data_IF_280494910722
#
_entry.id   IF_280494910722
#
_cell.length_a   1.000
_cell.length_b   1.000
_cell.length_c   1.000
_cell.angle_alpha   90.00
_cell.angle_beta   90.00
_cell.angle_gamma   90.00
#
_symmetry.space_group_name_H-M   'P 1'
#
loop_
_entity.id
_entity.type
_entity.pdbx_description
1 polymer ?
#
# COMPACT_ATOMS: atom_id res chain seq x y z
N UNK A 1 6.60 16.58 11.51
CA UNK A 1 5.68 17.75 10.87
C UNK A 1 6.26 18.20 9.58
N UNK A 2 7.50 18.72 10.11
CA UNK A 2 7.89 19.93 9.65
C UNK A 2 8.78 19.42 8.61
N UNK A 3 9.87 18.91 8.28
CA UNK A 3 10.38 17.47 7.46
C UNK A 3 9.25 17.06 6.30
N UNK A 4 8.70 16.57 6.72
CA UNK A 4 7.50 16.33 5.61
C UNK A 4 6.67 17.52 4.87
N UNK A 5 6.24 17.98 5.75
CA UNK A 5 5.30 19.64 4.92
C UNK A 5 6.19 20.23 3.98
N UNK A 6 7.51 20.75 4.23
CA UNK A 6 8.84 21.56 3.68
C UNK A 6 9.69 20.28 2.47
N UNK A 7 10.04 19.36 3.19
CA UNK A 7 11.16 19.00 1.96
C UNK A 7 9.82 17.60 1.19
N UNK A 8 9.33 17.20 1.42
CA UNK A 8 8.24 16.16 1.04
C UNK A 8 7.44 17.08 0.07
N UNK A 9 6.42 18.02 0.66
CA UNK A 9 5.24 18.57 0.00
C UNK A 9 6.33 19.61 -1.02
N UNK A 10 7.60 20.14 -0.76
CA UNK A 10 7.75 21.29 -1.88
C UNK A 10 8.72 20.49 -2.88
N UNK A 11 9.62 19.81 -2.28
CA UNK A 11 10.74 19.83 -2.88
C UNK A 11 10.85 17.74 -3.45
N UNK A 12 10.68 17.08 -2.62
CA UNK A 12 10.49 15.46 -3.06
C UNK A 12 9.25 15.58 -4.11
N UNK A 13 7.86 15.76 -3.93
CA UNK A 13 7.07 15.51 -4.78
C UNK A 13 7.27 15.37 -6.13
N UNK A 14 8.31 16.34 -6.36
CA UNK A 14 8.54 17.14 -7.73
C UNK A 14 9.38 16.16 -8.78
N UNK A 15 10.51 15.73 -7.71
CA UNK A 15 11.78 15.51 -7.66
C UNK A 15 12.16 14.10 -8.33
N UNK A 16 11.30 13.31 -7.78
CA UNK A 16 11.40 11.78 -7.73
C UNK A 16 10.31 11.11 -8.01
N UNK A 17 10.05 10.05 -9.35
CA UNK A 17 9.02 8.82 -9.39
C UNK A 17 9.28 8.27 -8.22
N UNK A 18 10.08 7.83 -7.08
CA UNK A 18 9.87 7.42 -5.74
C UNK A 18 8.72 8.09 -5.04
N UNK A 19 8.50 9.50 -5.16
CA UNK A 19 7.12 10.64 -4.09
C UNK A 19 6.38 9.76 -3.55
N UNK A 20 5.62 8.64 -4.13
CA UNK A 20 4.90 7.41 -2.98
C UNK A 20 5.45 6.56 -2.25
N UNK A 21 6.50 6.53 -2.85
CA UNK A 21 7.08 5.26 -1.36
C UNK A 21 7.67 6.11 -0.31
N UNK A 22 8.40 7.20 -0.69
CA UNK A 22 8.61 8.05 0.76
C UNK A 22 7.69 8.61 1.27
N UNK A 23 6.51 9.18 0.51
CA UNK A 23 5.33 9.65 1.22
C UNK A 23 4.35 8.96 1.80
N UNK A 24 4.75 7.34 1.60
CA UNK A 24 4.00 6.40 2.32
C UNK A 24 4.84 6.31 3.62
N UNK A 25 5.65 6.25 3.75
CA UNK A 25 6.32 6.24 5.23
C UNK A 25 5.54 6.96 6.12
N UNK A 26 5.20 8.31 6.11
CA UNK A 26 4.67 9.24 6.70
C UNK A 26 3.31 8.64 6.81
N UNK A 27 2.73 8.47 6.16
CA UNK A 27 1.21 7.82 5.94
C UNK A 27 0.65 6.39 6.69
N UNK A 28 2.15 5.72 6.74
CA UNK A 28 2.02 4.72 7.32
C UNK A 28 2.33 4.60 9.08
N UNK A 29 2.74 5.87 9.56
CA UNK A 29 3.15 5.76 11.04
C UNK A 29 1.85 5.78 11.96
N UNK A 30 1.04 6.54 11.31
CA UNK A 30 -0.70 6.69 12.43
C UNK A 30 -0.41 5.28 13.38
N UNK A 31 -0.44 3.86 13.22
CA UNK A 31 -0.48 3.22 13.81
C UNK A 31 0.92 2.97 15.21
N UNK A 32 1.86 3.50 14.74
CA UNK A 32 3.58 3.53 15.10
C UNK A 32 2.71 4.32 16.68
N UNK A 33 2.60 5.54 16.44
CA UNK A 33 2.71 6.35 16.82
C UNK A 33 1.27 6.36 17.81
N UNK A 34 0.14 5.95 17.42
CA UNK A 34 -0.94 5.66 18.71
C UNK A 34 -0.19 4.32 19.57
N UNK A 35 -0.33 3.57 19.12
CA UNK A 35 0.80 2.49 19.90
C UNK A 35 1.71 3.18 21.12
N UNK A 36 2.29 3.66 20.49
CA UNK A 36 4.40 4.32 21.15
C UNK A 36 3.59 5.86 22.26
N UNK A 37 2.03 6.00 21.95
CA UNK A 37 1.52 7.22 22.66
C UNK A 37 1.19 6.86 24.19
N UNK A 38 0.47 5.50 23.80
CA UNK A 38 -0.21 5.12 25.15
C UNK A 38 1.04 3.57 26.13
N UNK A 39 1.74 3.21 25.13
CA UNK A 39 2.81 2.40 26.14
C UNK A 39 4.23 3.13 25.76
N UNK A 40 4.17 3.99 25.85
CA UNK A 40 5.56 4.11 25.85
C UNK A 40 7.16 3.62 25.01
N UNK A 41 6.67 2.26 24.19
CA UNK A 41 7.42 1.23 23.86
C UNK A 41 7.08 1.13 22.27
N UNK A 42 8.15 0.55 21.58
CA UNK A 42 8.11 0.19 20.44
C UNK A 42 7.71 -0.76 20.04
N UNK A 43 6.64 -1.68 20.05
CA UNK A 43 6.50 -3.40 19.82
C UNK A 43 6.56 -3.62 18.18
N UNK A 44 6.44 -5.26 18.29
CA UNK A 44 6.16 -5.52 16.98
C UNK A 44 4.91 -5.63 16.31
N UNK A 45 3.96 -5.19 16.86
CA UNK A 45 2.41 -5.87 16.41
C UNK A 45 2.28 -4.26 15.43
N UNK A 46 2.61 -2.97 16.15
CA UNK A 46 2.14 -1.78 15.73
C UNK A 46 3.58 -1.43 14.31
N UNK A 47 4.85 -1.82 14.60
CA UNK A 47 5.33 -2.51 13.31
C UNK A 47 5.42 -2.60 12.16
N UNK A 48 4.14 -4.28 12.24
CA UNK A 48 4.15 -4.98 11.45
C UNK A 48 2.11 -3.80 10.75
N UNK A 49 2.02 -3.12 11.28
CA UNK A 49 0.55 -2.31 10.91
C UNK A 49 1.75 -1.10 10.23
N UNK A 50 2.44 -0.67 10.74
CA UNK A 50 3.03 -0.15 9.76
C UNK A 50 3.68 -0.40 8.27
N UNK A 51 4.43 -1.58 8.65
CA UNK A 51 4.93 -2.34 7.29
C UNK A 51 3.57 -2.72 6.47
N UNK A 52 2.59 -3.49 6.86
CA UNK A 52 1.51 -2.83 6.24
C UNK A 52 0.92 -1.74 4.94
N UNK A 53 0.85 -1.13 5.95
CA UNK A 53 0.64 0.63 5.16
C UNK A 53 0.83 0.58 4.29
N UNK A 54 2.52 0.62 4.29
CA UNK A 54 3.54 1.15 3.84
C UNK A 54 3.98 0.32 2.48
N UNK A 55 3.35 -1.05 2.45
CA UNK A 55 3.60 -2.02 1.59
C UNK A 55 2.23 -1.75 0.09
N UNK A 56 1.02 -1.24 1.15
CA UNK A 56 0.29 -0.82 0.54
C UNK A 56 0.24 0.05 -0.20
N UNK A 57 0.80 1.10 0.04
CA UNK A 57 1.12 2.56 -0.46
C UNK A 57 1.27 2.39 -1.92
N UNK A 58 2.21 1.92 -2.18
CA UNK A 58 3.06 1.70 -3.79
C UNK A 58 1.60 0.99 -4.80
N UNK A 59 1.14 0.13 -4.72
CA UNK A 59 0.19 -0.49 -5.56
C UNK A 59 -1.14 0.10 -5.45
N UNK A 60 -1.73 0.94 -4.37
CA UNK A 60 -2.79 1.88 -4.31
C UNK A 60 -2.54 2.48 -5.16
N UNK A 61 -1.52 3.57 -5.34
CA UNK A 61 -1.34 4.99 -5.57
C UNK A 61 -0.94 4.50 -7.15
N UNK A 62 -0.06 3.64 -7.42
CA UNK A 62 0.50 3.23 -9.00
C UNK A 62 -0.67 2.73 -9.36
N UNK A 63 -1.84 2.34 -9.26
CA UNK A 63 -2.41 1.69 -9.92
C UNK A 63 -3.77 2.55 -10.13
N UNK A 64 -3.91 4.13 -9.93
CA UNK A 64 -4.47 5.43 -9.90
C UNK A 64 -4.11 6.25 -10.71
N UNK A 65 -2.62 6.06 -10.98
CA UNK A 65 -1.39 6.64 -11.72
C UNK A 65 -1.47 6.20 -13.12
N UNK A 66 -1.61 4.84 -13.55
CA UNK A 66 -1.77 3.39 -14.17
C UNK A 66 -2.83 4.41 -15.04
N UNK A 67 -4.33 4.40 -14.43
CA UNK A 67 -5.44 4.85 -14.51
C UNK A 67 -5.31 6.35 -15.08
N UNK A 68 -5.20 6.90 -14.64
CA UNK A 68 -5.22 8.71 -14.73
C UNK A 68 -3.81 9.23 -15.67
N UNK A 69 -3.01 8.26 -16.23
CA UNK A 69 -1.80 8.69 -16.37
C UNK A 69 -2.01 9.67 -17.84
N UNK A 70 -2.72 10.15 -18.39
CA UNK A 70 -2.54 11.13 -19.33
C UNK A 70 -2.99 12.97 -18.25
N UNK A 71 -3.72 12.80 -17.46
CA UNK A 71 -3.90 13.72 -16.23
C UNK A 71 -2.61 14.40 -15.49
N UNK A 72 -1.69 13.10 -15.18
CA UNK A 72 -0.43 12.98 -14.52
C UNK A 72 0.45 13.62 -15.67
N UNK A 73 0.42 13.01 -16.46
CA UNK A 73 1.63 13.50 -17.55
C UNK A 73 1.08 14.98 -18.37
N UNK A 74 -0.20 15.56 -18.24
CA UNK A 74 -0.66 16.79 -18.41
C UNK A 74 -0.26 18.01 -17.34
N UNK A 75 -0.21 17.39 -16.31
CA UNK A 75 0.29 18.05 -14.79
C UNK A 75 1.74 17.67 -14.62
N UNK A 76 2.29 17.67 -15.49
CA UNK A 76 4.10 17.33 -15.51
C UNK A 76 4.14 16.63 -14.04
N UNK A 77 3.73 15.95 -13.29
CA UNK A 77 3.81 15.03 -12.16
C UNK A 77 4.57 14.04 -12.85
N UNK A 78 5.77 13.85 -12.08
CA UNK A 78 6.63 12.76 -11.39
C UNK A 78 6.38 11.31 -11.41
N UNK A 79 4.80 10.84 -11.64
CA UNK A 79 4.42 9.28 -11.30
C UNK A 79 5.22 8.51 -11.58
N UNK A 80 5.39 7.09 -11.29
CA UNK A 80 5.88 5.89 -11.57
C UNK A 80 5.67 5.86 -13.31
N UNK A 81 4.40 5.79 -13.45
CA UNK A 81 3.88 5.27 -14.97
C UNK A 81 4.53 6.45 -16.24
N UNK A 82 4.38 7.82 -15.52
CA UNK A 82 4.91 9.11 -16.31
C UNK A 82 6.46 9.13 -16.76
N UNK A 83 6.81 8.81 -15.86
CA UNK A 83 8.73 9.13 -15.86
C UNK A 83 9.37 7.45 -16.39
N UNK A 84 8.95 6.05 -15.96
CA UNK A 84 9.57 4.91 -16.34
C UNK A 84 8.40 4.23 -17.48
N UNK A 85 7.32 4.86 -17.83
CA UNK A 85 6.13 3.95 -18.46
C UNK A 85 5.26 2.91 -18.00
N UNK A 86 4.58 3.00 -18.52
CA UNK A 86 3.04 1.97 -17.57
C UNK A 86 3.18 0.70 -17.49
N UNK A 87 3.84 0.17 -18.06
CA UNK A 87 4.29 -1.81 -18.06
C UNK A 87 5.74 -1.66 -17.15
N UNK A 88 6.71 -0.70 -16.60
CA UNK A 88 7.08 -0.30 -15.60
C UNK A 88 6.34 -0.72 -14.26
N UNK A 89 5.70 0.29 -14.29
CA UNK A 89 4.85 0.80 -12.56
C UNK A 89 3.64 -0.27 -12.39
N UNK A 90 3.03 -1.47 -14.08
CA UNK A 90 2.18 -3.00 -13.33
C UNK A 90 3.44 -3.72 -13.02
N UNK A 91 4.31 -3.60 -13.57
CA UNK A 91 5.02 -4.83 -13.09
C UNK A 91 5.21 -4.85 -11.46
N UNK A 92 5.94 -3.55 -11.19
CA UNK A 92 5.80 -2.86 -9.88
C UNK A 92 4.60 -2.97 -8.66
N UNK A 93 3.39 -2.54 -9.25
CA UNK A 93 2.22 -2.96 -8.98
C UNK A 93 2.29 -4.58 -8.19
N UNK A 94 2.58 -5.32 -9.10
CA UNK A 94 2.77 -6.61 -9.33
C UNK A 94 3.60 -7.13 -7.62
N UNK A 95 4.93 -7.01 -8.06
CA UNK A 95 5.83 -7.30 -6.78
C UNK A 95 5.21 -6.48 -5.64
N UNK A 96 5.02 -5.59 -5.61
CA UNK A 96 4.34 -4.94 -3.80
C UNK A 96 3.37 -5.79 -3.67
N UNK A 97 2.28 -5.93 -4.46
CA UNK A 97 1.00 -6.65 -3.94
C UNK A 97 1.60 -8.35 -3.47
N UNK A 98 2.08 -8.93 -3.83
CA UNK A 98 3.24 -10.17 -3.30
C UNK A 98 3.79 -9.97 -1.87
N UNK A 99 4.85 -8.34 -1.86
CA UNK A 99 5.48 -8.43 -1.05
C UNK A 99 4.37 -7.64 0.35
N UNK A 100 3.13 -6.82 -0.09
CA UNK A 100 2.06 -6.75 0.74
C UNK A 100 1.49 -8.49 1.25
N UNK A 101 1.38 -9.26 0.54
CA UNK A 101 0.66 -10.41 0.88
C UNK A 101 1.57 -11.24 1.85
N UNK A 102 3.36 -11.27 1.48
CA UNK A 102 3.65 -11.37 2.69
C UNK A 102 3.53 -11.32 3.60
N UNK A 103 3.81 -10.29 3.67
CA UNK A 103 3.80 -9.12 5.46
C UNK A 103 2.19 -9.13 6.01
N UNK A 104 1.29 -9.42 5.15
CA UNK A 104 -0.23 -9.47 6.00
C UNK A 104 -0.48 -10.71 6.73
N UNK A 105 0.62 -11.74 6.56
CA UNK A 105 1.07 -13.16 7.39
C UNK A 105 1.71 -13.24 8.50
N UNK A 106 1.92 -11.77 8.64
CA UNK A 106 2.95 -11.51 9.84
C UNK A 106 2.34 -11.66 11.51
N UNK A 107 0.81 -11.22 11.63
CA UNK A 107 0.28 -11.04 12.37
C UNK A 107 0.05 -12.61 13.32
N UNK A 108 -0.51 -12.91 12.29
CA UNK A 108 -0.46 -14.81 12.77
C UNK A 108 0.69 -15.32 13.21
N UNK A 109 1.95 -15.22 12.02
CA UNK A 109 3.00 -15.95 12.59
C UNK A 109 3.91 -15.29 13.61
N UNK A 110 3.60 -14.29 14.04
CA UNK A 110 3.79 -13.50 15.68
C UNK A 110 3.34 -13.83 16.47
N UNK A 111 2.11 -14.88 16.45
CA UNK A 111 1.14 -15.05 17.47
C UNK A 111 0.48 -13.92 18.28
N UNK A 112 0.08 -12.89 16.95
CA UNK A 112 -0.31 -11.79 17.69
C UNK A 112 -1.62 -11.59 16.97
N UNK A 113 -2.63 -12.63 15.95
CA UNK A 113 -3.85 -12.93 15.58
C UNK A 113 -4.18 -14.19 15.36
N UNK A 114 -5.05 -14.52 15.79
CA UNK A 114 -5.45 -16.02 15.24
C UNK A 114 -5.89 -16.32 14.30
N UNK A 115 -6.87 -17.46 13.40
CA UNK A 115 -6.90 -18.32 12.85
C UNK A 115 -7.98 -17.21 11.74
N UNK A 116 -9.16 -16.53 12.39
CA UNK A 116 -10.08 -15.66 11.35
C UNK A 116 -9.69 -14.60 10.98
N UNK A 117 -8.54 -14.14 11.34
CA UNK A 117 -7.29 -13.03 10.60
C UNK A 117 -6.88 -13.85 9.33
N UNK A 118 -6.14 -14.90 10.05
CA UNK A 118 -5.59 -15.95 8.80
C UNK A 118 -6.17 -16.16 7.43
N UNK A 119 -7.48 -17.25 7.67
CA UNK A 119 -8.40 -17.43 6.67
C UNK A 119 -8.48 -15.98 5.88
N UNK A 120 -9.09 -14.88 6.58
CA UNK A 120 -9.78 -13.78 5.89
C UNK A 120 -8.46 -13.20 5.39
N UNK A 121 -7.10 -12.60 5.53
CA UNK A 121 -6.12 -11.96 4.53
C UNK A 121 -5.46 -13.57 3.58
N UNK A 122 -5.76 -14.24 3.84
CA UNK A 122 -5.21 -15.46 2.92
C UNK A 122 -6.41 -15.46 1.66
N UNK A 123 -7.82 -14.67 1.88
CA UNK A 123 -8.44 -15.02 0.78
C UNK A 123 -8.64 -13.26 -0.03
N UNK A 124 -8.59 -12.19 1.05
CA UNK A 124 -8.17 -11.05 0.28
C UNK A 124 -6.92 -10.82 -0.29
N UNK A 125 -5.94 -10.89 0.34
CA UNK A 125 -4.07 -11.14 -0.24
C UNK A 125 -4.26 -11.48 -1.34
N UNK A 126 -4.92 -13.36 -1.71
CA UNK A 126 -4.88 -13.97 -2.91
C UNK A 126 -5.42 -13.16 -3.70
N UNK A 127 -6.90 -12.52 -3.79
CA UNK A 127 -7.22 -11.80 -4.63
C UNK A 127 -6.65 -10.61 -5.53
N UNK A 128 -6.16 -9.61 -4.03
CA UNK A 128 -4.96 -8.76 -4.53
C UNK A 128 -4.50 -8.73 -5.58
N UNK A 129 -3.31 -9.92 -4.98
CA UNK A 129 -2.01 -10.48 -6.11
C UNK A 129 -2.83 -11.02 -7.61
N UNK A 130 -3.89 -11.59 -7.44
CA UNK A 130 -4.80 -12.15 -8.85
C UNK A 130 -4.89 -10.81 -9.74
N UNK A 131 -5.90 -9.99 -9.10
CA UNK A 131 -6.44 -8.55 -9.63
C UNK A 131 -5.12 -8.20 -10.41
N UNK A 132 -3.69 -7.58 -9.32
CA UNK A 132 -2.50 -7.24 -10.14
C UNK A 132 -2.05 -7.66 -11.20
N UNK A 133 -1.28 -9.31 -10.65
CA UNK A 133 -1.23 -9.97 -12.34
C UNK A 133 -2.04 -10.40 -13.26
N UNK A 134 -3.09 -9.50 -13.21
CA UNK A 134 -4.17 -9.79 -14.39
C UNK A 134 -4.48 -8.42 -14.74
N UNK A 135 -4.23 -7.13 -14.12
CA UNK A 135 -3.73 -6.03 -14.54
C UNK A 135 -2.50 -5.83 -15.48
N UNK A 136 -1.31 -6.41 -14.87
CA UNK A 136 0.19 -6.36 -15.41
C UNK A 136 -0.19 -7.09 -16.98
N UNK A 137 -0.47 -8.39 -16.88
CA UNK A 137 -1.12 -9.17 -18.43
C UNK A 137 -2.49 -8.74 -19.48
N UNK A 138 -3.28 -7.98 -18.91
CA UNK A 138 -3.95 -7.49 -19.47
C UNK A 138 -4.00 -5.92 -20.08
N UNK A 139 -3.13 -4.99 -19.51
CA UNK A 139 -2.38 -3.80 -19.65
C UNK A 139 -4.03 -2.88 -19.67
N UNK A 140 -4.97 -3.22 -19.32
CA UNK A 140 -6.11 -2.52 -18.97
C UNK A 140 -6.40 -1.73 -18.42
N UNK A 141 -6.82 -0.22 -18.45
CA UNK A 141 -7.11 0.82 -17.57
C UNK A 141 -8.16 0.93 -17.05
N UNK A 142 -8.73 -0.49 -17.57
CA UNK A 142 -10.78 -0.62 -16.47
C UNK A 142 -9.81 -1.33 -15.15
N UNK A 143 -8.77 -1.93 -15.61
CA UNK A 143 -8.47 -3.11 -14.44
C UNK A 143 -7.53 -2.42 -13.46
N UNK A 144 -6.64 -1.21 -13.70
CA UNK A 144 -6.06 -0.05 -12.99
C UNK A 144 -7.36 0.49 -12.04
N UNK A 145 -8.16 0.79 -12.35
CA UNK A 145 -8.87 1.62 -11.31
C UNK A 145 -10.13 0.48 -10.42
N UNK A 146 -10.57 -1.07 -10.89
CA UNK A 146 -10.36 -1.89 -10.27
C UNK A 146 -9.76 -2.22 -9.33
N UNK A 147 -8.64 -2.40 -9.41
CA UNK A 147 -7.54 -2.79 -8.65
C UNK A 147 -7.37 -1.50 -7.68
N UNK A 148 -7.14 -0.22 -7.94
CA UNK A 148 -7.12 0.82 -6.38
C UNK A 148 -8.57 1.11 -5.71
N UNK A 149 -9.54 0.65 -6.53
CA UNK A 149 -10.93 0.46 -5.74
C UNK A 149 -10.75 -1.10 -4.60
N UNK A 150 -10.53 -1.90 -5.06
CA UNK A 150 -10.43 -2.73 -4.51
C UNK A 150 -9.06 -2.67 -3.64
N UNK A 151 -8.63 -1.92 -2.95
CA UNK A 151 -7.26 -1.79 -2.31
C UNK A 151 -7.43 -1.07 -1.02
N UNK A 152 -8.38 -0.04 -1.25
CA UNK A 152 -9.46 0.40 -0.03
C UNK A 152 -9.90 -0.72 0.75
N UNK A 153 -10.80 -1.41 -0.10
CA UNK A 153 -11.78 -2.55 0.43
C UNK A 153 -10.53 -3.87 0.86
N UNK A 154 -9.79 -3.79 0.60
CA UNK A 154 -8.49 -4.74 1.06
C UNK A 154 -8.37 -4.22 1.82
N UNK A 155 -7.76 -3.10 2.39
CA UNK A 155 -7.43 -2.71 3.66
C UNK A 155 -8.12 -2.39 4.92
N UNK A 156 -9.57 -2.28 4.59
CA UNK A 156 -10.53 -2.02 5.66
C UNK A 156 -11.29 -3.34 5.99
N UNK A 157 -10.82 -4.36 5.18
CA UNK A 157 -11.04 -5.93 5.38
C UNK A 157 -10.27 -6.54 6.48
N UNK A 158 -8.90 -6.29 6.15
CA UNK A 158 -7.93 -6.67 6.63
C UNK A 158 -7.81 -6.12 8.07
N UNK A 159 -8.24 -5.15 8.86
CA UNK A 159 -8.24 -4.32 9.95
C UNK A 159 -9.29 -5.08 10.83
N UNK A 160 -10.95 -4.97 9.78
CA UNK A 160 -11.49 -5.84 10.02
C UNK A 160 -11.46 -6.90 11.07
N UNK A 161 -10.82 -7.68 10.27
CA UNK A 161 -10.41 -9.03 10.55
C UNK A 161 -9.35 -9.24 12.03
N UNK A 162 -8.26 -8.21 12.09
CA UNK A 162 -7.66 -7.95 13.21
C UNK A 162 -8.84 -7.56 14.35
N UNK A 163 -9.52 -6.65 14.09
CA UNK A 163 -10.44 -6.38 15.25
C UNK A 163 -11.28 -7.17 15.46
N UNK A 164 -11.86 -8.46 14.58
CA UNK A 164 -12.86 -9.72 15.20
C UNK A 164 -11.78 -10.47 15.68
N UNK A 165 -10.79 -10.86 15.21
CA UNK A 165 -9.86 -11.75 15.99
C UNK A 165 -9.33 -11.45 17.11
N UNK A 166 -9.32 -10.28 17.28
CA UNK A 166 -9.20 -9.69 18.75
C UNK A 166 -9.90 -9.67 19.88
N UNK A 167 -11.63 -10.19 19.57
CA UNK A 167 -12.37 -10.10 20.50
C UNK A 167 -12.95 -11.69 20.65
#
# INVERSE_FOLDING_TARGET
IIIYSVIYSVYLKNLTSQNIVIGGIAGAMPPLLGWTSITNQIEPFPLVLFLIIFLWTPPHFWALAVYKYEDYKKADIPMLPVTHGRDFARLHIFLYSILLFCITLFPYLLELSGFIYLFGTIFIGLKFVIDSYTLMMTKSSRKAIDLFRYSITYLALLFAFLLIDHY
#
